data_IF_769487187607
#
_entry.id   IF_769487187607
#
_cell.length_a   1.000
_cell.length_b   1.000
_cell.length_c   1.000
_cell.angle_alpha   90.00
_cell.angle_beta   90.00
_cell.angle_gamma   90.00
#
_symmetry.space_group_name_H-M   'P 1'
#
loop_
_entity.id
_entity.type
_entity.pdbx_description
1 polymer ?
#
# COMPACT_ATOMS: atom_id res chain seq x y z
N UNK A 1 30.46 13.09 -0.53
CA UNK A 1 30.39 14.22 -1.37
C UNK A 1 29.49 12.97 -2.12
N UNK A 2 30.10 12.48 -2.67
CA UNK A 2 29.42 10.98 -3.56
C UNK A 2 27.71 10.54 -3.07
N UNK A 3 27.80 10.43 -1.45
CA UNK A 3 26.93 10.07 -0.89
C UNK A 3 25.51 11.28 -0.85
N UNK A 4 26.13 12.28 -1.11
CA UNK A 4 25.18 13.52 -1.34
C UNK A 4 24.11 13.57 -2.70
N UNK A 5 25.33 13.76 -3.77
CA UNK A 5 24.53 12.95 -5.08
C UNK A 5 24.10 11.81 -5.04
N UNK A 6 24.20 10.75 -5.10
CA UNK A 6 23.48 9.46 -4.90
C UNK A 6 22.31 9.75 -3.80
N UNK A 7 22.28 10.16 -3.05
CA UNK A 7 20.92 10.58 -1.95
C UNK A 7 19.84 11.79 -2.60
N UNK A 8 20.75 12.78 -3.55
CA UNK A 8 19.34 13.39 -4.22
C UNK A 8 18.74 12.80 -5.35
N UNK A 9 19.95 12.20 -6.29
CA UNK A 9 19.30 11.14 -7.26
C UNK A 9 18.25 10.47 -6.73
N UNK A 10 18.38 9.86 -5.84
CA UNK A 10 17.13 9.23 -5.37
C UNK A 10 16.06 9.88 -4.48
N UNK A 11 16.32 11.00 -4.27
CA UNK A 11 15.40 11.77 -3.33
C UNK A 11 14.45 12.50 -4.74
N UNK A 12 15.04 12.41 -5.67
CA UNK A 12 14.03 13.19 -6.53
C UNK A 12 13.41 11.70 -7.53
N UNK A 13 13.83 10.46 -7.49
CA UNK A 13 13.16 8.95 -8.14
C UNK A 13 12.22 9.24 -6.67
N UNK A 14 12.42 9.60 -5.47
CA UNK A 14 11.27 9.71 -4.44
C UNK A 14 9.64 10.22 -4.58
N UNK A 15 10.18 11.77 -5.07
CA UNK A 15 8.82 12.61 -5.26
C UNK A 15 8.86 12.02 -6.64
N UNK A 16 9.83 11.74 -7.85
CA UNK A 16 8.32 11.28 -8.80
C UNK A 16 7.91 10.23 -8.47
N UNK A 17 8.11 8.90 -7.75
CA UNK A 17 7.48 7.87 -7.51
C UNK A 17 6.21 7.91 -6.73
N UNK A 18 6.36 8.59 -5.79
CA UNK A 18 5.29 8.91 -4.63
C UNK A 18 4.69 9.97 -5.36
N UNK A 19 4.59 11.24 -5.51
CA UNK A 19 3.68 12.38 -5.59
C UNK A 19 3.48 12.17 -7.32
N UNK A 20 3.94 11.96 -8.08
CA UNK A 20 3.81 11.70 -9.49
C UNK A 20 3.33 10.77 -9.87
N UNK A 21 4.23 9.37 -10.07
CA UNK A 21 3.66 7.95 -10.55
C UNK A 21 2.80 7.37 -9.60
N UNK A 22 2.08 7.03 -8.30
CA UNK A 22 1.60 6.73 -7.40
C UNK A 22 0.34 6.82 -7.45
N UNK A 23 0.13 8.35 -7.62
CA UNK A 23 -1.11 8.76 -7.67
C UNK A 23 -1.87 8.99 -9.07
N UNK A 24 -1.42 9.05 -10.10
CA UNK A 24 -1.03 8.64 -11.25
C UNK A 24 -1.96 7.13 -11.57
N UNK A 25 -0.97 6.22 -11.45
CA UNK A 25 -1.93 4.36 -10.86
C UNK A 25 -2.70 4.59 -10.25
N UNK A 26 -2.69 5.04 -9.20
CA UNK A 26 -4.48 5.04 -8.18
C UNK A 26 -5.51 5.72 -8.69
N UNK A 27 -4.93 6.85 -9.53
CA UNK A 27 -6.65 7.68 -10.22
C UNK A 27 -6.93 6.58 -11.41
N UNK A 28 -6.02 6.06 -12.57
CA UNK A 28 -6.25 5.34 -13.09
C UNK A 28 -6.90 3.99 -12.94
N UNK A 29 -6.59 3.41 -11.56
CA UNK A 29 -6.75 2.16 -11.56
C UNK A 29 -8.36 2.47 -10.42
N UNK A 30 -8.91 3.29 -10.02
CA UNK A 30 -9.62 3.91 -9.48
C UNK A 30 -11.27 4.42 -10.68
N UNK A 31 -10.58 4.95 -11.47
CA UNK A 31 -11.16 5.09 -12.83
C UNK A 31 -11.68 3.61 -13.44
N UNK A 32 -11.17 2.84 -13.57
CA UNK A 32 -11.39 1.32 -14.50
C UNK A 32 -12.18 1.16 -13.66
N UNK A 33 -11.86 0.70 -12.09
CA UNK A 33 -13.02 -0.12 -11.32
C UNK A 33 -14.63 0.77 -11.65
N UNK A 34 -14.17 1.65 -11.30
CA UNK A 34 -15.80 2.57 -11.37
C UNK A 34 -16.44 2.41 -12.85
N UNK A 35 -15.96 2.25 -13.95
CA UNK A 35 -16.38 2.13 -14.66
C UNK A 35 -16.69 0.23 -15.77
N UNK A 36 -16.13 -0.56 -14.80
CA UNK A 36 -16.43 -1.89 -14.63
C UNK A 36 -17.85 -1.91 -13.82
N UNK A 37 -18.34 -0.96 -13.59
CA UNK A 37 -19.36 -0.86 -12.23
C UNK A 37 -20.72 -0.46 -13.27
N UNK A 38 -21.86 -1.52 -13.68
CA UNK A 38 -23.08 -1.21 -14.26
C UNK A 38 -23.73 0.42 -13.49
N UNK A 39 -24.02 1.34 -13.77
CA UNK A 39 -24.61 2.80 -13.69
C UNK A 39 -25.70 2.07 -12.60
N UNK A 40 -26.54 1.01 -13.18
CA UNK A 40 -27.72 1.19 -12.17
C UNK A 40 -27.59 0.60 -10.94
N UNK A 41 -26.18 -0.33 -11.22
CA UNK A 41 -26.14 -0.79 -9.46
C UNK A 41 -25.13 0.22 -8.70
N UNK A 42 -24.65 1.36 -9.45
CA UNK A 42 -24.37 2.27 -8.38
C UNK A 42 -25.31 2.92 -8.13
N UNK A 43 -26.41 3.24 -9.06
CA UNK A 43 -27.40 3.96 -8.21
C UNK A 43 -28.40 3.70 -6.84
N UNK A 44 -28.36 1.91 -7.00
CA UNK A 44 -29.06 0.96 -6.23
C UNK A 44 -27.83 1.24 -5.20
N UNK A 45 -25.81 1.30 -5.15
CA UNK A 45 -25.61 1.73 -3.94
C UNK A 45 -25.91 2.91 -2.98
N UNK A 46 -26.07 4.11 -4.30
CA UNK A 46 -25.95 5.26 -3.48
C UNK A 46 -27.18 6.28 -4.02
N UNK A 47 -28.18 5.98 -3.59
CA UNK A 47 -29.25 6.12 -4.29
C UNK A 47 -29.70 7.51 -4.09
N UNK A 48 -29.74 8.25 -5.08
CA UNK A 48 -30.20 10.01 -5.19
C UNK A 48 -28.66 10.87 -4.72
N UNK A 49 -27.66 10.25 -5.32
CA UNK A 49 -26.21 10.39 -5.32
C UNK A 49 -25.45 9.98 -6.83
N UNK A 50 -24.95 10.95 -7.62
CA UNK A 50 -24.22 11.06 -8.69
C UNK A 50 -22.71 10.70 -8.33
N UNK A 51 -22.55 9.46 -8.38
CA UNK A 51 -21.30 8.80 -7.68
C UNK A 51 -20.00 8.95 -8.37
N UNK A 52 -20.50 9.23 -10.30
CA UNK A 52 -19.26 9.38 -11.24
C UNK A 52 -18.63 10.78 -10.70
N UNK A 53 -19.72 11.78 -10.62
CA UNK A 53 -19.05 13.15 -10.29
C UNK A 53 -18.68 13.50 -9.03
N UNK A 54 -19.00 12.78 -7.98
CA UNK A 54 -18.48 12.96 -6.76
C UNK A 54 -17.06 12.30 -6.73
N UNK A 55 -16.52 11.35 -7.58
CA UNK A 55 -15.54 10.67 -7.62
C UNK A 55 -14.57 11.45 -8.41
N UNK A 56 -15.19 12.01 -9.39
CA UNK A 56 -14.22 13.15 -10.16
C UNK A 56 -14.08 13.87 -9.41
N UNK A 57 -14.48 14.36 -8.58
CA UNK A 57 -13.90 15.25 -7.94
C UNK A 57 -13.09 15.17 -6.81
N UNK A 58 -13.11 14.02 -6.44
CA UNK A 58 -12.45 13.04 -5.05
C UNK A 58 -10.77 12.95 -5.92
N UNK A 59 -11.44 12.63 -6.99
CA UNK A 59 -9.76 12.02 -7.83
C UNK A 59 -9.21 13.43 -8.59
N UNK A 60 -9.58 14.72 -8.56
CA UNK A 60 -9.15 16.07 -8.93
C UNK A 60 -8.33 16.50 -7.26
N UNK A 61 -9.16 16.67 -6.38
CA UNK A 61 -8.49 17.21 -5.44
C UNK A 61 -7.16 16.41 -5.04
N UNK A 62 -7.56 15.19 -5.10
CA UNK A 62 -6.29 14.10 -4.93
C UNK A 62 -4.82 14.18 -5.55
N UNK A 63 -5.21 14.94 -7.06
CA UNK A 63 -4.20 15.18 -7.85
C UNK A 63 -3.95 16.60 -7.41
N UNK A 64 -4.45 17.20 -6.61
CA UNK A 64 -4.26 18.93 -6.90
C UNK A 64 -3.23 18.83 -5.47
N UNK A 65 -3.73 17.50 -4.28
CA UNK A 65 -3.15 17.78 -3.13
C UNK A 65 -1.74 16.95 -3.51
N UNK A 66 -1.72 15.77 -4.33
CA UNK A 66 0.11 14.96 -4.21
C UNK A 66 0.98 15.92 -5.49
N UNK A 67 0.47 17.11 -6.55
CA UNK A 67 1.05 18.20 -7.39
C UNK A 67 1.50 19.23 -6.03
N UNK A 68 0.70 19.31 -5.05
CA UNK A 68 1.40 20.51 -3.80
C UNK A 68 2.31 19.95 -2.85
N UNK A 69 2.49 18.33 -3.03
CA UNK A 69 3.35 17.38 -2.43
C UNK A 69 4.58 17.66 -3.08
N UNK A 70 4.34 16.96 -4.02
CA UNK A 70 5.53 17.31 -5.41
C UNK A 70 6.37 18.54 -5.11
N UNK A 71 6.05 19.93 -5.23
CA UNK A 71 6.01 21.32 -5.20
C UNK A 71 6.87 21.32 -4.31
N UNK A 72 6.47 21.06 -2.73
CA UNK A 72 7.37 20.92 -1.68
C UNK A 72 8.36 19.95 -1.42
N UNK A 73 8.60 19.14 -2.13
CA UNK A 73 9.27 18.32 -2.54
C UNK A 73 10.66 18.73 -3.23
N UNK A 74 10.59 19.54 -4.50
CA UNK A 74 11.09 20.40 -5.10
C UNK A 74 11.92 21.32 -4.12
N UNK A 75 11.15 22.26 -3.58
CA UNK A 75 11.47 22.86 -2.07
C UNK A 75 12.26 22.73 -1.82
N UNK A 76 12.15 21.89 -0.68
CA UNK A 76 13.13 21.01 -0.01
C UNK A 76 14.58 20.20 -0.29
N UNK A 77 14.06 19.52 -1.71
CA UNK A 77 15.61 19.64 -2.66
C UNK A 77 16.46 20.52 -2.76
N UNK A 78 15.87 21.68 -3.25
CA UNK A 78 16.91 22.93 -3.16
C UNK A 78 17.38 23.34 -1.96
N UNK A 79 16.74 23.06 -1.00
CA UNK A 79 17.10 23.73 0.01
C UNK A 79 18.36 22.43 0.82
N UNK A 80 17.75 21.63 0.03
CA UNK A 80 18.72 20.28 0.74
C UNK A 80 20.34 20.24 0.15
N UNK A 81 20.20 20.70 -0.66
CA UNK A 81 20.74 21.02 -1.75
C UNK A 81 21.93 22.14 -1.55
N UNK A 82 21.54 22.87 -0.85
CA UNK A 82 22.65 24.19 0.13
C UNK A 82 23.25 23.36 1.20
N UNK A 83 22.03 23.01 2.27
CA UNK A 83 22.57 22.43 3.32
C UNK A 83 23.85 21.50 3.55
N UNK A 84 23.76 20.47 2.54
CA UNK A 84 24.49 19.38 2.70
C UNK A 84 25.66 19.67 2.38
N UNK A 85 26.13 20.87 1.38
CA UNK A 85 27.54 21.48 0.87
C UNK A 85 28.37 21.83 2.32
N UNK A 86 27.73 21.79 3.46
CA UNK A 86 28.54 22.14 4.92
C UNK A 86 29.27 20.66 5.24
N UNK A 87 30.53 20.95 6.16
CA UNK A 87 31.17 19.49 6.27
C UNK A 87 30.17 18.65 6.90
N UNK A 88 29.81 19.18 8.07
CA UNK A 88 28.75 18.69 9.16
C UNK A 88 27.44 18.54 8.89
N UNK A 89 27.04 18.25 7.85
CA UNK A 89 25.38 17.78 7.59
C UNK A 89 25.03 16.87 8.17
N UNK A 90 25.92 15.48 8.16
CA UNK A 90 25.19 14.49 8.78
C UNK A 90 24.89 14.52 10.27
N UNK A 91 24.68 15.36 10.98
CA UNK A 91 24.61 16.12 12.56
C UNK A 91 23.08 16.69 12.19
N UNK A 92 23.10 17.34 11.25
CA UNK A 92 21.97 17.60 10.83
C UNK A 92 20.35 17.18 10.81
N UNK A 93 19.36 17.90 10.80
CA UNK A 93 17.66 17.08 10.34
C UNK A 93 17.32 16.59 9.31
N UNK A 94 18.66 16.12 8.43
CA UNK A 94 18.21 15.82 7.27
C UNK A 94 17.33 14.56 6.93
N UNK A 95 17.62 13.46 8.12
CA UNK A 95 16.69 12.55 7.91
C UNK A 95 15.77 12.36 8.48
N UNK A 96 15.13 13.22 9.54
CA UNK A 96 14.09 13.51 10.17
C UNK A 96 13.06 14.57 9.25
N UNK A 97 13.97 15.59 8.28
CA UNK A 97 12.54 16.10 7.19
C UNK A 97 12.74 14.89 6.14
N UNK A 98 13.48 14.00 5.85
CA UNK A 98 13.09 12.93 4.81
C UNK A 98 12.00 12.17 5.07
N UNK A 99 12.08 11.89 6.18
CA UNK A 99 10.97 11.06 6.72
C UNK A 99 9.58 12.01 7.34
N UNK A 100 9.95 13.20 7.75
CA UNK A 100 8.79 14.15 7.69
C UNK A 100 8.18 14.42 6.46
N UNK A 101 8.91 14.54 5.40
CA UNK A 101 8.30 14.95 3.74
C UNK A 101 7.65 13.65 3.46
N UNK A 102 8.07 12.39 3.60
CA UNK A 102 7.79 10.86 3.10
C UNK A 102 6.45 10.65 4.65
N UNK A 103 6.19 11.16 5.22
CA UNK A 103 4.75 11.15 6.02
C UNK A 103 3.83 12.33 5.64
N UNK A 104 4.31 13.66 5.21
CA UNK A 104 3.41 14.69 4.08
C UNK A 104 2.80 13.65 2.96
N UNK A 105 3.64 12.64 2.30
CA UNK A 105 3.34 12.12 0.89
C UNK A 105 2.29 10.98 1.16
N UNK A 106 2.39 10.33 2.28
CA UNK A 106 1.17 9.39 3.11
C UNK A 106 0.22 10.31 2.94
N UNK A 107 -0.04 11.66 3.52
CA UNK A 107 -1.43 11.96 3.89
C UNK A 107 -2.49 12.29 2.25
N UNK A 108 -2.32 12.12 1.37
CA UNK A 108 -3.32 12.48 0.40
C UNK A 108 -4.22 10.88 0.47
N UNK A 109 -3.64 9.80 0.33
CA UNK A 109 -3.52 8.19 1.10
C UNK A 109 -5.09 8.19 1.57
N UNK A 110 -4.14 8.72 2.96
CA UNK A 110 -4.49 8.50 4.23
C UNK A 110 -6.11 9.38 4.43
N UNK A 111 -5.82 10.55 3.81
CA UNK A 111 -7.22 11.29 3.75
C UNK A 111 -8.63 10.84 2.61
N UNK A 112 -7.78 10.46 1.69
CA UNK A 112 -9.46 9.34 0.76
C UNK A 112 -9.78 8.80 1.73
N UNK A 113 -8.77 7.58 2.15
CA UNK A 113 -9.50 6.57 2.78
C UNK A 113 -10.39 6.75 3.82
N UNK A 114 -9.70 7.45 4.62
CA UNK A 114 -10.90 8.34 5.75
C UNK A 114 -12.27 9.33 4.88
N UNK A 115 -12.29 9.55 3.90
CA UNK A 115 -13.02 10.24 3.12
C UNK A 115 -13.99 9.27 2.30
N UNK A 116 -13.39 7.99 2.30
CA UNK A 116 -14.43 7.40 1.87
C UNK A 116 -15.40 5.77 2.31
N UNK A 117 -14.22 6.34 3.94
CA UNK A 117 -14.75 5.43 5.39
C UNK A 117 -15.83 5.99 5.07
N UNK A 118 -15.84 7.41 5.10
CA UNK A 118 -17.08 8.36 5.93
C UNK A 118 -18.08 8.68 5.07
N UNK A 119 -17.90 8.47 3.40
CA UNK A 119 -18.80 8.45 2.15
C UNK A 119 -19.31 7.24 2.04
N UNK A 120 -19.02 5.86 2.74
CA UNK A 120 -19.80 4.39 2.64
C UNK A 120 -20.42 4.33 3.78
N UNK A 121 -19.89 5.14 5.10
CA UNK A 121 -21.28 4.81 6.25
C UNK A 121 -22.15 5.85 6.07
N UNK A 122 -22.18 7.29 5.27
CA UNK A 122 -23.60 8.13 5.56
C UNK A 122 -24.25 7.83 4.24
N UNK A 123 -23.91 6.86 3.23
CA UNK A 123 -24.81 6.78 1.82
C UNK A 123 -24.76 5.70 1.78
N UNK A 124 -24.45 4.49 2.33
CA UNK A 124 -24.59 3.11 1.91
C UNK A 124 -25.73 2.25 2.93
N UNK A 125 -27.14 2.78 2.42
CA UNK A 125 -28.49 2.54 3.17
C UNK A 125 -27.76 0.93 3.57
N UNK A 126 -28.38 0.24 4.91
CA UNK A 126 -28.25 -0.78 5.74
C UNK A 126 -28.95 -2.11 4.84
N UNK A 127 -29.17 -1.57 3.43
CA UNK A 127 -30.01 -2.66 2.37
C UNK A 127 -30.22 -3.70 2.29
N UNK A 128 -30.88 -4.76 2.67
CA UNK A 128 -31.35 -5.97 1.88
C UNK A 128 -30.28 -6.96 2.42
N UNK A 129 -31.12 -7.93 3.41
CA UNK A 129 -30.76 -9.57 3.46
C UNK A 129 -31.39 -10.11 2.28
N UNK A 130 -30.79 -10.32 1.10
CA UNK A 130 -30.65 -10.67 0.09
C UNK A 130 -30.15 -12.38 0.09
N UNK A 131 -30.78 -13.23 0.12
CA UNK A 131 -30.42 -14.65 0.76
C UNK A 131 -29.04 -14.92 0.54
N UNK A 132 -28.09 -14.95 1.25
CA UNK A 132 -26.56 -15.39 1.50
C UNK A 132 -26.28 -16.46 0.57
N UNK A 133 -25.86 -16.46 -0.21
CA UNK A 133 -24.96 -17.60 -0.84
C UNK A 133 -23.57 -18.27 -0.26
N UNK A 134 -23.86 -18.91 0.63
CA UNK A 134 -22.44 -18.89 1.26
C UNK A 134 -21.29 -20.29 0.05
N UNK A 135 -20.55 -19.38 -0.57
CA UNK A 135 -19.41 -20.23 -1.17
C UNK A 135 -18.11 -20.34 0.20
N UNK A 136 -18.62 -21.93 0.58
CA UNK A 136 -17.29 -21.89 1.46
C UNK A 136 -15.96 -22.32 0.99
N UNK A 137 -15.43 -21.44 0.49
CA UNK A 137 -13.61 -22.05 0.12
C UNK A 137 -12.95 -21.62 1.78
N UNK A 138 -12.33 -22.89 2.00
CA UNK A 138 -11.27 -22.67 2.74
C UNK A 138 -9.88 -21.48 2.28
N UNK A 139 -9.81 -20.30 3.19
CA UNK A 139 -8.54 -19.69 2.61
C UNK A 139 -7.66 -19.94 3.44
N UNK A 140 -6.44 -20.36 3.17
CA UNK A 140 -5.47 -20.65 3.57
C UNK A 140 -4.45 -19.60 3.32
N UNK A 141 -3.09 -18.65 4.13
CA UNK A 141 -2.10 -18.19 3.91
C UNK A 141 -1.95 -18.65 2.76
N UNK A 142 -1.39 -19.75 2.53
CA UNK A 142 -0.51 -20.47 1.41
C UNK A 142 -1.45 -20.37 0.23
N UNK A 143 -2.67 -19.94 0.00
CA UNK A 143 -2.92 -19.91 -1.12
C UNK A 143 -2.89 -18.65 -1.81
N UNK A 144 -2.52 -17.21 -1.02
CA UNK A 144 -1.82 -16.49 -1.42
C UNK A 144 -0.18 -15.94 -1.87
N UNK A 145 0.11 -16.81 -0.90
CA UNK A 145 2.07 -16.45 -0.98
C UNK A 145 2.29 -17.80 -0.37
N UNK A 146 3.09 -17.89 -1.28
CA UNK A 146 4.38 -19.13 -0.90
C UNK A 146 5.00 -19.69 0.16
N UNK A 147 4.48 -20.73 0.28
CA UNK A 147 5.46 -20.68 1.92
C UNK A 147 6.98 -20.61 2.00
N UNK A 148 7.78 -20.49 0.98
CA UNK A 148 8.93 -20.04 1.05
C UNK A 148 9.27 -18.79 1.19
N UNK A 149 8.21 -17.48 0.96
CA UNK A 149 8.64 -16.44 1.26
C UNK A 149 7.90 -15.92 2.80
N UNK A 150 6.82 -16.77 3.09
CA UNK A 150 6.67 -16.50 4.38
C UNK A 150 8.00 -17.00 5.44
N UNK A 151 8.75 -18.37 5.00
CA UNK A 151 10.06 -19.00 5.57
C UNK A 151 10.67 -17.99 5.65
N UNK A 152 11.19 -16.91 4.62
CA UNK A 152 12.18 -15.77 4.65
C UNK A 152 11.73 -14.61 5.75
N UNK A 153 10.37 -15.02 5.48
CA UNK A 153 10.04 -13.16 6.32
C UNK A 153 10.38 -13.67 7.50
N UNK A 154 9.87 -15.00 8.40
CA UNK A 154 10.14 -15.39 9.73
C UNK A 154 11.53 -15.43 9.69
N UNK A 155 12.79 -16.23 9.18
CA UNK A 155 14.38 -16.00 9.00
C UNK A 155 14.47 -14.93 9.14
N UNK A 156 14.12 -13.68 8.45
CA UNK A 156 14.80 -12.75 8.45
C UNK A 156 14.70 -11.65 10.42
N UNK A 157 13.26 -11.91 10.65
CA UNK A 157 13.12 -11.34 11.90
C UNK A 157 14.28 -12.34 12.75
N UNK A 158 14.40 -13.48 12.55
CA UNK A 158 15.43 -14.37 13.76
C UNK A 158 16.26 -13.88 13.85
N UNK A 159 17.04 -13.75 11.87
CA UNK A 159 18.54 -12.88 11.49
C UNK A 159 18.56 -11.69 12.18
N UNK A 160 17.90 -10.50 11.79
CA UNK A 160 17.56 -9.65 12.89
C UNK A 160 18.02 -9.58 14.13
N UNK A 161 17.28 -10.35 15.36
CA UNK A 161 17.29 -10.28 16.38
C UNK A 161 18.49 -11.19 17.16
N UNK A 162 18.84 -12.13 16.42
CA UNK A 162 20.08 -12.22 16.23
C UNK A 162 21.28 -11.37 15.66
N UNK A 163 21.39 -10.40 15.34
CA UNK A 163 22.42 -9.18 14.33
C UNK A 163 21.95 -8.24 15.76
N UNK A 164 20.41 -8.11 16.11
CA UNK A 164 21.04 -7.06 17.44
C UNK A 164 21.63 -7.70 18.62
N UNK A 165 21.31 -8.92 19.08
CA UNK A 165 22.44 -9.43 20.21
C UNK A 165 23.44 -9.74 20.12
N UNK A 166 23.80 -9.47 18.33
CA UNK A 166 25.37 -9.21 18.23
C UNK A 166 25.60 -8.21 18.51
N UNK A 167 24.95 -6.81 17.97
CA UNK A 167 25.50 -5.78 18.42
C UNK A 167 25.21 -5.21 20.08
N UNK A 168 24.61 -5.86 20.49
CA UNK A 168 24.31 -5.85 22.58
C UNK A 168 25.66 -6.15 23.11
N UNK A 169 26.65 -6.83 22.48
CA UNK A 169 28.19 -7.23 22.96
C UNK A 169 28.90 -5.89 23.03
N UNK A 170 29.11 -5.03 21.94
CA UNK A 170 29.28 -3.58 21.50
C UNK A 170 28.77 -2.21 21.02
N UNK A 171 27.92 -2.12 22.01
CA UNK A 171 27.01 -1.10 21.33
C UNK A 171 27.50 -0.01 21.15
N UNK A 172 26.85 0.83 19.90
CA UNK A 172 27.52 2.15 19.30
C UNK A 172 26.49 3.24 20.65
N UNK A 173 26.84 4.49 20.42
CA UNK A 173 26.16 5.37 21.13
C UNK A 173 24.59 5.37 20.27
N UNK A 174 23.82 5.62 20.81
CA UNK A 174 21.90 5.89 21.22
C UNK A 174 21.54 4.51 20.92
N UNK A 175 22.34 3.33 20.62
CA UNK A 175 21.69 2.37 20.52
C UNK A 175 20.82 1.70 21.35
N UNK A 176 19.63 1.42 21.06
CA UNK A 176 18.48 0.93 21.67
C UNK A 176 18.10 -0.40 21.25
N UNK A 177 18.98 -1.24 21.53
CA UNK A 177 18.68 -2.74 21.11
C UNK A 177 17.30 -3.46 21.59
N UNK A 178 16.97 -3.62 22.35
CA UNK A 178 15.96 -3.98 23.04
C UNK A 178 14.46 -3.59 22.27
N UNK A 179 14.65 -2.16 22.51
CA UNK A 179 13.58 -1.47 21.98
C UNK A 179 13.49 -1.79 20.47
N UNK A 180 14.42 -1.65 19.39
CA UNK A 180 14.84 -2.01 18.12
C UNK A 180 13.94 -3.44 18.35
N UNK A 181 14.26 -4.42 18.61
CA UNK A 181 13.70 -5.88 18.90
C UNK A 181 12.08 -5.61 18.94
N UNK A 182 11.61 -4.69 20.31
CA UNK A 182 10.37 -4.75 20.67
C UNK A 182 9.48 -4.04 19.26
N UNK A 183 10.04 -2.75 18.99
CA UNK A 183 9.82 -2.03 17.60
C UNK A 183 9.70 -3.04 16.61
N UNK A 184 10.50 -3.95 16.07
CA UNK A 184 10.27 -4.71 14.75
C UNK A 184 9.54 -5.73 15.14
N UNK A 185 8.97 -6.42 16.37
CA UNK A 185 8.32 -7.07 16.72
C UNK A 185 6.58 -6.57 16.70
N UNK A 186 6.34 -5.43 17.09
CA UNK A 186 5.29 -4.89 16.84
C UNK A 186 4.78 -4.43 15.18
N UNK A 187 5.77 -4.43 14.65
CA UNK A 187 5.47 -4.10 13.29
C UNK A 187 5.32 -5.71 12.65
N UNK A 188 5.77 -6.89 13.18
CA UNK A 188 4.95 -7.68 12.49
C UNK A 188 3.68 -8.38 12.89
N UNK A 189 3.41 -7.81 14.37
CA UNK A 189 2.01 -8.39 14.99
C UNK A 189 1.15 -7.37 14.07
N UNK A 190 1.25 -6.36 14.09
CA UNK A 190 0.40 -5.40 13.22
C UNK A 190 -0.04 -5.77 11.88
N UNK A 191 1.52 -6.18 11.13
CA UNK A 191 1.19 -6.52 9.76
C UNK A 191 0.43 -8.08 9.88
N UNK A 192 0.56 -9.22 10.62
CA UNK A 192 -0.01 -10.36 11.14
C UNK A 192 -1.88 -9.79 11.78
N UNK A 193 -2.00 -9.32 12.17
CA UNK A 193 -3.38 -8.55 12.64
C UNK A 193 -3.93 -8.50 11.17
N UNK A 194 -2.89 -7.56 10.18
CA UNK A 194 -4.06 -7.01 9.12
C UNK A 194 -4.00 -8.26 8.09
N UNK A 195 -3.17 -9.08 7.37
CA UNK A 195 -3.23 -10.65 7.34
C UNK A 195 -4.46 -11.33 8.04
N UNK A 196 -4.52 -11.44 9.15
CA UNK A 196 -5.66 -12.13 10.21
C UNK A 196 -6.82 -11.70 9.81
N UNK A 197 -7.32 -10.44 10.02
CA UNK A 197 -8.28 -9.63 9.27
C UNK A 197 -8.63 -9.04 8.52
N UNK A 198 -8.12 -9.61 7.57
CA UNK A 198 -8.27 -9.65 5.93
C UNK A 198 -8.71 -11.48 5.57
N UNK A 199 -7.90 -12.28 6.36
CA UNK A 199 -8.42 -13.57 5.39
C UNK A 199 -9.44 -14.38 6.58
N UNK A 200 -9.69 -13.88 7.80
CA UNK A 200 -10.92 -14.14 8.55
C UNK A 200 -12.38 -12.92 8.96
N UNK A 201 -12.07 -11.92 8.64
CA UNK A 201 -12.51 -10.78 8.92
C UNK A 201 -14.31 -10.59 8.08
N UNK A 202 -14.90 -9.91 8.48
CA UNK A 202 -16.79 -9.75 8.44
C UNK A 202 -16.13 -8.78 6.72
N UNK A 203 -16.75 -9.41 5.58
CA UNK A 203 -16.69 -9.18 3.94
C UNK A 203 -17.25 -7.52 4.24
N UNK A 204 -16.31 -6.23 4.00
CA UNK A 204 -16.57 -5.15 4.59
C UNK A 204 -17.76 -4.73 3.12
N UNK A 205 -18.20 -5.07 2.16
CA UNK A 205 -18.81 -4.78 1.04
C UNK A 205 -19.83 -6.19 0.99
N UNK A 206 -20.93 -5.92 0.74
CA UNK A 206 -21.85 -6.99 0.67
C UNK A 206 -22.19 -7.47 -0.60
N UNK A 207 -21.68 -6.41 -1.66
CA UNK A 207 -21.87 -6.49 -3.60
C UNK A 207 -20.59 -6.79 -3.73
N UNK A 208 -19.27 -7.10 -2.97
CA UNK A 208 -17.68 -7.64 -3.42
C UNK A 208 -18.26 -9.07 -4.27
N UNK A 209 -17.56 -9.19 -4.96
CA UNK A 209 -17.31 -10.60 -5.54
C UNK A 209 -16.69 -11.48 -4.80
N UNK A 210 -16.86 -12.82 -4.84
CA UNK A 210 -16.34 -13.57 -4.02
C UNK A 210 -14.65 -13.77 -4.73
N UNK A 211 -14.23 -13.43 -6.25
CA UNK A 211 -13.28 -13.61 -6.80
C UNK A 211 -12.50 -11.86 -6.57
N UNK A 212 -13.65 -10.63 -6.68
CA UNK A 212 -12.43 -9.44 -6.09
C UNK A 212 -11.74 -9.89 -4.86
N UNK A 213 -12.94 -10.08 -4.23
CA UNK A 213 -12.33 -10.12 -2.13
C UNK A 213 -11.16 -11.17 -2.47
N UNK A 214 -11.39 -12.68 -2.89
CA UNK A 214 -10.24 -13.62 -2.74
C UNK A 214 -8.77 -12.37 -3.51
N UNK A 215 -9.34 -11.90 -4.14
CA UNK A 215 -7.95 -11.35 -4.54
C UNK A 215 -7.28 -10.03 -4.21
N UNK A 216 -8.15 -9.58 -3.52
CA UNK A 216 -7.80 -8.52 -2.69
C UNK A 216 -6.94 -8.76 -1.25
N UNK A 217 -7.76 -10.08 -1.03
CA UNK A 217 -6.98 -10.53 0.27
C UNK A 217 -5.43 -10.98 -0.37
N UNK A 218 -5.48 -11.71 -1.27
CA UNK A 218 -4.02 -12.20 -1.70
C UNK A 218 -3.02 -10.95 -2.50
N UNK A 219 -3.49 -9.76 -2.69
CA UNK A 219 -2.72 -8.46 -2.80
C UNK A 219 -2.01 -7.91 -1.04
N UNK A 220 -3.24 -7.75 -0.40
CA UNK A 220 -3.04 -7.53 1.43
C UNK A 220 -2.05 -8.15 1.72
N UNK A 221 -2.17 -9.79 2.02
CA UNK A 221 -1.16 -10.94 2.32
C UNK A 221 0.45 -10.68 1.91
N UNK A 222 0.33 -10.56 0.49
CA UNK A 222 1.56 -10.57 -0.42
C UNK A 222 2.39 -8.78 0.03
N UNK A 223 1.79 -7.82 0.13
CA UNK A 223 2.16 -6.92 0.69
C UNK A 223 2.67 -6.64 2.03
N UNK A 224 1.69 -7.16 2.93
CA UNK A 224 2.18 -7.39 4.36
C UNK A 224 3.28 -7.92 4.39
N UNK A 225 3.70 -9.34 3.82
CA UNK A 225 4.95 -10.36 3.97
C UNK A 225 6.13 -9.54 3.50
N UNK A 226 6.14 -8.87 2.06
CA UNK A 226 7.04 -7.89 1.31
C UNK A 226 7.55 -6.76 2.37
N UNK A 227 6.74 -6.62 3.19
CA UNK A 227 6.68 -5.13 3.85
C UNK A 227 7.11 -5.54 5.16
N UNK A 228 7.07 -7.01 5.45
CA UNK A 228 8.29 -7.19 6.62
C UNK A 228 9.18 -7.87 6.48
N UNK A 229 10.00 -8.01 5.08
CA UNK A 229 11.24 -8.31 4.63
C UNK A 229 11.88 -7.10 4.51
N UNK A 230 11.18 -6.25 3.83
CA UNK A 230 11.38 -4.61 3.73
C UNK A 230 12.14 -4.16 4.57
N UNK A 231 11.04 -4.54 5.77
CA UNK A 231 11.16 -3.22 7.39
C UNK A 231 12.65 -4.22 7.79
N UNK A 232 12.65 -5.11 7.81
CA UNK A 232 13.87 -6.21 8.71
C UNK A 232 15.26 -5.36 7.68
N UNK A 233 15.17 -5.69 6.85
CA UNK A 233 16.45 -5.16 5.60
C UNK A 233 17.09 -4.09 6.01
N UNK A 234 15.55 -3.04 5.92
CA UNK A 234 15.95 -1.62 5.77
C UNK A 234 17.02 -1.62 7.07
N UNK A 235 16.30 -1.81 8.72
CA UNK A 235 16.60 -1.36 9.67
C UNK A 235 17.98 -2.28 10.18
N UNK A 236 17.87 -3.32 9.20
CA UNK A 236 19.68 -3.85 9.63
C UNK A 236 19.96 -3.18 8.88
N UNK A 237 20.20 -2.84 7.43
CA UNK A 237 21.16 -2.02 6.76
C UNK A 237 21.31 -0.39 7.77
N UNK A 238 20.18 0.24 8.15
CA UNK A 238 20.36 1.25 9.02
C UNK A 238 21.72 0.83 10.32
N UNK A 239 21.63 -0.31 11.07
CA UNK A 239 22.71 -0.39 12.16
C UNK A 239 23.98 -0.75 11.36
N UNK A 240 24.02 -1.47 10.13
CA UNK A 240 25.27 -1.59 9.53
C UNK A 240 25.90 -0.63 9.07
N UNK A 241 25.06 0.60 8.70
CA UNK A 241 25.84 1.59 8.49
C UNK A 241 26.54 2.44 9.54
N UNK A 242 25.70 2.39 10.64
CA UNK A 242 26.09 2.75 11.87
C UNK A 242 27.45 2.37 12.33
N UNK A 243 27.43 0.81 12.07
CA UNK A 243 28.90 0.36 12.69
C UNK A 243 29.74 0.42 11.85
N UNK A 244 29.52 0.53 10.26
CA UNK A 244 30.29 0.91 9.10
C UNK A 244 31.07 2.49 9.30
N UNK A 245 30.91 3.23 10.53
CA UNK A 245 30.70 4.53 10.29
C UNK A 245 30.18 5.52 8.89
N UNK A 246 29.44 4.44 7.96
CA UNK A 246 28.88 5.24 6.72
C UNK A 246 27.53 5.67 6.91
N UNK A 247 27.15 6.78 8.06
CA UNK A 247 26.02 7.32 8.74
C UNK A 247 25.79 8.24 6.92
N UNK A 248 26.75 9.00 6.64
CA UNK A 248 26.21 9.60 5.27
C UNK A 248 25.33 9.12 3.98
N UNK A 249 25.28 7.63 4.48
CA UNK A 249 24.42 7.10 3.24
C UNK A 249 22.81 7.07 3.87
N UNK A 250 22.83 6.80 5.38
CA UNK A 250 21.19 7.16 6.02
C UNK A 250 20.42 7.42 4.89
N UNK A 251 20.68 8.24 4.38
CA UNK A 251 19.18 9.91 3.92
C UNK A 251 19.28 8.58 2.39
N UNK A 252 20.39 8.00 1.84
CA UNK A 252 20.43 7.80 0.42
C UNK A 252 19.27 6.27 0.84
N UNK A 253 19.71 5.29 1.67
CA UNK A 253 18.87 3.91 1.96
C UNK A 253 17.16 4.61 2.40
N UNK A 254 16.99 5.39 3.46
CA UNK A 254 16.13 6.07 3.73
C UNK A 254 15.35 6.39 2.70
N UNK A 255 15.63 6.85 1.57
CA UNK A 255 14.88 7.56 0.64
C UNK A 255 14.58 6.11 -0.30
N UNK A 256 15.13 5.04 -0.56
CA UNK A 256 15.24 3.87 -1.35
C UNK A 256 13.92 3.03 -0.59
N UNK A 257 13.82 3.05 0.55
CA UNK A 257 13.27 2.10 1.46
C UNK A 257 12.18 2.82 1.29
N UNK A 258 11.51 3.84 1.43
CA UNK A 258 10.15 4.71 0.80
C UNK A 258 9.29 4.46 -0.47
N UNK A 259 10.61 4.36 -1.00
CA UNK A 259 9.95 3.64 -3.02
C UNK A 259 9.88 2.73 -2.81
N UNK A 260 10.33 1.65 -2.15
CA UNK A 260 10.38 -0.28 -2.45
C UNK A 260 8.60 0.11 -1.40
N UNK A 261 8.68 0.53 -0.47
CA UNK A 261 7.77 0.50 0.29
C UNK A 261 6.46 0.92 -0.80
N UNK A 262 6.62 1.27 -1.21
CA UNK A 262 5.37 1.99 -2.53
C UNK A 262 4.88 1.08 -3.19
N UNK A 263 6.29 0.97 -4.14
CA UNK A 263 6.25 0.08 -5.35
C UNK A 263 5.17 -1.76 -4.50
N UNK A 264 5.83 -1.93 -3.54
CA UNK A 264 5.11 -3.38 -3.12
C UNK A 264 3.88 -2.51 -2.82
N UNK A 265 3.51 -1.92 -2.03
CA UNK A 265 1.80 -1.26 -2.22
C UNK A 265 1.00 -0.57 -3.24
N UNK A 266 1.51 -0.65 -4.29
CA UNK A 266 0.63 -0.03 -5.78
C UNK A 266 0.81 -1.77 -6.70
N UNK A 267 1.25 -2.71 -6.51
CA UNK A 267 1.46 -3.63 -7.03
C UNK A 267 0.09 -4.32 -7.32
N UNK A 268 -0.38 -3.79 -6.07
CA UNK A 268 -2.05 -4.38 -6.04
C UNK A 268 -2.66 -4.12 -7.06
N UNK A 269 -2.66 -2.20 -7.73
CA UNK A 269 -3.63 -1.66 -8.42
C UNK A 269 -2.73 -1.85 -9.42
N UNK A 270 -1.74 -2.61 -10.30
CA UNK A 270 -1.47 -2.57 -11.28
C UNK A 270 -2.20 -4.22 -12.33
N UNK A 271 -2.80 -4.66 -10.91
CA UNK A 271 -3.29 -5.94 -12.03
C UNK A 271 -4.36 -5.72 -12.59
N UNK A 272 -4.48 -6.01 -13.57
CA UNK A 272 -5.96 -5.54 -15.01
C UNK A 272 -7.53 -5.91 -14.56
N UNK A 273 -8.20 -4.52 -14.39
CA UNK A 273 -9.75 -4.89 -13.98
C UNK A 273 -10.32 -6.26 -14.63
N UNK A 274 -10.74 -7.17 -13.90
CA UNK A 274 -12.18 -8.20 -14.45
C UNK A 274 -13.00 -8.11 -15.50
N UNK A 275 -12.91 -8.37 -16.73
CA UNK A 275 -13.64 -8.20 -17.66
C UNK A 275 -15.66 -8.90 -17.40
N UNK A 276 -16.59 -8.64 -17.54
CA UNK A 276 -17.99 -8.93 -17.19
C UNK A 276 -18.27 -10.54 -17.19
N UNK A 277 -17.50 -10.89 -18.70
CA UNK A 277 -17.93 -12.67 -18.38
C UNK A 277 -17.35 -13.52 -17.49
N UNK A 278 -16.31 -13.12 -16.67
CA UNK A 278 -15.35 -13.56 -15.70
C UNK A 278 -17.13 -14.05 -14.57
N UNK A 279 -17.96 -13.15 -14.25
CA UNK A 279 -18.72 -12.94 -13.46
C UNK A 279 -19.95 -13.96 -13.48
N UNK A 280 -19.47 -14.44 -14.99
CA UNK A 280 -21.11 -15.66 -15.07
C UNK A 280 -22.16 -14.64 -15.51
N UNK A 281 -22.51 -13.29 -16.07
CA UNK A 281 -23.56 -12.47 -15.77
C UNK A 281 -23.66 -12.54 -17.60
N UNK A 282 -23.00 -13.25 -18.30
CA UNK A 282 -23.45 -13.64 -19.92
C UNK A 282 -24.25 -14.80 -19.86
N UNK A 283 -24.13 -15.81 -18.89
CA UNK A 283 -24.98 -16.96 -18.88
C UNK A 283 -26.36 -17.31 -18.51
N UNK A 284 -26.82 -16.56 -18.25
CA UNK A 284 -28.10 -16.20 -17.89
C UNK A 284 -29.34 -15.44 -18.83
N UNK A 285 -28.58 -15.14 -20.02
CA UNK A 285 -29.52 -14.03 -20.76
C UNK A 285 -29.61 -14.82 -22.08
N UNK A 286 -28.80 -16.18 -22.02
CA UNK A 286 -28.56 -17.08 -23.16
C UNK A 286 -29.57 -18.48 -23.34
N UNK A 287 -30.14 -18.11 -22.11
CA UNK A 287 -31.28 -19.67 -21.70
C UNK A 287 -32.50 -19.42 -22.16
N UNK A 288 -33.38 -18.52 -22.56
CA UNK A 288 -34.72 -18.65 -23.43
C UNK A 288 -34.58 -19.60 -24.33
N UNK A 289 -34.76 -20.88 -23.98
CA UNK A 289 -35.19 -22.09 -25.30
C UNK A 289 -36.05 -20.78 -26.40
N UNK A 290 -35.14 -20.81 -27.53
CA UNK A 290 -36.48 -20.86 -29.13
C UNK A 290 -37.71 -21.30 -28.29
N UNK A 291 -38.73 -21.33 -28.39
CA UNK A 291 -40.25 -22.37 -29.02
C UNK A 291 -39.82 -22.59 -30.53
N UNK A 292 -39.42 -23.61 -30.52
CA UNK A 292 -39.74 -24.45 -31.85
C UNK A 292 -41.15 -24.84 -31.92
N UNK A 293 -41.57 -23.83 -33.17
CA UNK A 293 -42.91 -24.30 -33.36
C UNK A 293 -43.35 -25.60 -33.98
N UNK A 294 -44.05 -26.38 -33.33
CA UNK A 294 -44.19 -27.75 -34.17
C UNK A 294 -45.70 -27.34 -34.92
N UNK A 295 -45.10 -28.20 -36.29
CA UNK A 295 -46.52 -27.97 -37.39
C UNK A 295 -47.58 -29.31 -36.71
N UNK A 296 -48.45 -28.72 -37.45
CA UNK A 296 -49.91 -29.96 -36.61
C UNK A 296 -49.72 -30.86 -37.73
#
# INVERSE_FOLDING_TARGET
>A
MIEAYAFFAMFVIQIVAMSGLYPAWFTRYARRQTASLPAERLAQLYPGVDVGRVQERFLTRYRAMNIGVAVLGVLLLGWLFNYMQRPDWEDGPVEALVCGYFLVQVLPIGLIAWLAVRFNNVYKPALLEGKRKAVLQRRGLFDFVSPSVVGLAILGYFLFVAFVIYILRDPFPGFAGPVSIGGMTLVYVLQGAVVYAMLYGKKPNPFETHAGRVRTIGLVVKSSVYTCIACVAFVSLNFTLVLLELQRWEPFALSVFFVITALLSVMGMMSPPRSSDDDGLDTEERTTPEARDLPA
#
